data_IF_683832474475
#
_entry.id   IF_683832474475
#
_cell.length_a   1.000
_cell.length_b   1.000
_cell.length_c   1.000
_cell.angle_alpha   90.00
_cell.angle_beta   90.00
_cell.angle_gamma   90.00
#
_symmetry.space_group_name_H-M   'P 1'
#
loop_
_entity.id
_entity.type
_entity.pdbx_description
1 polymer ?
#
# COMPACT_ATOMS: atom_id res chain seq x y z
N UNK A 1 13.88 -1.92 9.64
CA UNK A 1 15.54 -1.57 9.35
C UNK A 1 15.95 -0.52 10.74
N UNK A 2 14.95 -0.07 11.20
CA UNK A 2 15.55 1.56 12.13
C UNK A 2 14.97 0.90 13.52
N UNK A 3 15.40 -0.20 13.91
CA UNK A 3 15.76 -0.76 15.20
C UNK A 3 16.77 -1.95 15.74
N UNK A 4 17.16 -2.41 14.43
CA UNK A 4 17.97 -3.21 14.63
C UNK A 4 19.75 -2.92 14.55
N UNK A 5 20.11 -3.65 15.55
CA UNK A 5 22.03 -2.64 15.71
C UNK A 5 23.13 -3.67 15.83
N UNK A 6 22.05 -5.24 15.10
CA UNK A 6 22.54 -6.64 14.44
C UNK A 6 22.67 -7.16 13.57
N UNK A 7 23.33 -7.66 12.86
CA UNK A 7 23.12 -8.13 11.26
C UNK A 7 21.99 -8.89 10.95
N UNK A 8 21.92 -10.01 12.29
CA UNK A 8 20.92 -10.86 12.11
C UNK A 8 19.45 -10.29 12.07
N UNK A 9 19.20 -8.91 13.12
CA UNK A 9 18.11 -8.35 12.74
C UNK A 9 17.87 -7.44 11.67
N UNK A 10 18.77 -7.11 10.99
CA UNK A 10 18.86 -6.45 9.29
C UNK A 10 18.50 -7.32 8.62
N UNK A 11 18.85 -8.49 8.78
CA UNK A 11 18.52 -9.13 7.75
C UNK A 11 16.91 -9.83 7.95
N UNK A 12 16.95 -10.41 8.98
CA UNK A 12 15.29 -10.49 9.65
C UNK A 12 14.19 -9.56 8.73
N UNK A 13 14.21 -8.15 9.06
CA UNK A 13 13.82 -7.31 8.95
C UNK A 13 13.54 -6.91 6.92
N UNK A 14 14.42 -7.53 6.70
CA UNK A 14 15.08 -7.14 4.70
C UNK A 14 14.02 -8.12 4.58
N UNK A 15 14.17 -9.87 4.60
CA UNK A 15 12.71 -10.57 4.54
C UNK A 15 11.56 -10.36 4.75
N UNK A 16 11.18 -10.04 5.68
CA UNK A 16 9.98 -9.59 6.33
C UNK A 16 9.58 -8.33 5.19
N UNK A 17 10.26 -7.50 5.04
CA UNK A 17 9.64 -6.20 3.87
C UNK A 17 9.37 -6.67 2.80
N UNK A 18 10.35 -8.41 1.96
CA UNK A 18 10.70 -8.29 0.66
C UNK A 18 9.29 -9.02 1.19
N UNK A 19 8.85 -9.86 1.65
CA UNK A 19 7.83 -10.85 1.68
C UNK A 19 6.39 -9.75 1.63
N UNK A 20 6.40 -8.48 2.60
CA UNK A 20 5.29 -7.98 2.04
C UNK A 20 4.99 -7.55 1.20
N UNK A 21 6.09 -6.91 0.47
CA UNK A 21 6.30 -6.06 -0.75
C UNK A 21 5.50 -7.01 -1.76
N UNK A 22 5.84 -7.98 -1.63
CA UNK A 22 5.47 -9.43 -2.65
C UNK A 22 4.07 -9.63 -2.69
N UNK A 23 3.42 -9.24 -1.69
CA UNK A 23 1.95 -9.45 -2.09
C UNK A 23 1.06 -8.26 -2.17
N UNK A 24 1.57 -7.47 -2.14
CA UNK A 24 1.13 -6.01 -2.39
C UNK A 24 0.64 -6.07 -3.75
N UNK A 25 1.12 -6.54 -5.14
CA UNK A 25 0.54 -6.59 -6.34
C UNK A 25 -0.58 -7.37 -6.75
N UNK A 26 0.28 -8.75 -6.10
CA UNK A 26 -1.27 -9.75 -6.19
C UNK A 26 -2.69 -9.18 -5.95
N UNK A 27 -2.29 -8.83 -4.31
CA UNK A 27 -3.53 -8.07 -4.11
C UNK A 27 -4.46 -7.45 -4.70
N UNK A 28 -3.72 -6.61 -5.36
CA UNK A 28 -4.12 -5.19 -5.87
C UNK A 28 -4.82 -5.75 -7.41
N UNK A 29 -4.05 -7.07 -8.08
CA UNK A 29 -5.44 -7.60 -8.86
C UNK A 29 -5.89 -8.43 -8.87
N UNK A 30 -6.11 -9.18 -7.55
CA UNK A 30 -7.07 -9.77 -7.22
C UNK A 30 -8.32 -8.80 -6.71
N UNK A 31 -8.29 -8.09 -6.02
CA UNK A 31 -9.55 -6.63 -5.46
C UNK A 31 -9.84 -6.18 -7.00
N UNK A 32 -9.22 -6.04 -7.51
CA UNK A 32 -9.39 -5.30 -8.81
C UNK A 32 -10.30 -6.24 -10.02
N UNK A 33 -9.70 -7.10 -9.83
CA UNK A 33 -10.84 -8.72 -10.60
C UNK A 33 -11.67 -8.63 -10.27
N UNK A 34 -12.17 -8.81 -8.82
CA UNK A 34 -13.16 -9.08 -8.41
C UNK A 34 -14.38 -7.78 -8.03
N UNK A 35 -14.02 -6.67 -8.46
CA UNK A 35 -15.18 -5.79 -8.55
C UNK A 35 -15.14 -5.49 -10.39
N UNK A 36 -14.19 -5.38 -11.13
CA UNK A 36 -14.59 -5.13 -12.41
C UNK A 36 -14.37 -6.13 -13.60
N UNK A 37 -14.95 -6.00 -14.67
CA UNK A 37 -15.05 -7.03 -15.75
C UNK A 37 -13.78 -6.48 -16.58
N UNK A 38 -13.59 -7.71 -17.57
CA UNK A 38 -12.06 -7.72 -18.07
C UNK A 38 -12.45 -6.70 -19.06
N UNK A 39 -13.43 -5.97 -19.91
CA UNK A 39 -12.91 -4.78 -20.56
C UNK A 39 -12.91 -3.55 -20.23
N UNK A 40 -12.78 -3.53 -18.44
CA UNK A 40 -12.73 -1.97 -17.56
C UNK A 40 -11.38 -2.12 -17.19
N UNK A 41 -10.81 -3.90 -17.13
CA UNK A 41 -9.30 -3.87 -15.37
C UNK A 41 -8.36 -3.03 -16.50
N UNK A 42 -8.36 -2.79 -18.19
CA UNK A 42 -6.99 -2.38 -17.97
C UNK A 42 -6.29 -1.04 -17.84
N UNK A 43 -7.94 -0.17 -17.94
CA UNK A 43 -7.94 1.24 -17.81
C UNK A 43 -7.99 1.65 -16.44
N UNK A 44 -8.13 0.79 -15.77
CA UNK A 44 -8.06 0.95 -14.20
C UNK A 44 -6.93 0.92 -13.73
N UNK A 45 -6.05 -0.69 -14.15
CA UNK A 45 -4.92 -1.15 -13.90
C UNK A 45 -3.97 -0.03 -14.45
N UNK A 46 -4.03 1.08 -15.73
CA UNK A 46 -3.18 1.69 -16.04
C UNK A 46 -3.25 2.84 -15.33
N UNK A 47 -4.25 3.33 -14.72
CA UNK A 47 -4.64 4.49 -14.19
C UNK A 47 -4.09 4.24 -12.29
N UNK A 48 -3.89 2.98 -12.29
CA UNK A 48 -3.01 2.39 -10.52
C UNK A 48 -1.67 2.72 -10.94
N UNK A 49 -1.04 2.36 -12.08
CA UNK A 49 0.00 2.39 -12.61
C UNK A 49 0.77 3.88 -12.50
N UNK A 50 0.08 4.74 -13.20
CA UNK A 50 -0.23 6.22 -13.45
C UNK A 50 0.16 7.09 -11.94
N UNK A 51 -0.26 6.48 -11.08
CA UNK A 51 -0.13 7.34 -9.79
C UNK A 51 1.49 6.82 -9.63
N UNK A 52 2.14 6.02 -9.81
CA UNK A 52 3.63 5.54 -9.15
C UNK A 52 4.76 7.05 -9.48
N UNK A 53 4.39 7.80 -10.55
CA UNK A 53 5.29 8.91 -10.57
C UNK A 53 4.98 10.05 -9.34
N UNK A 54 3.41 10.22 -9.15
CA UNK A 54 3.29 11.06 -8.37
C UNK A 54 3.60 10.80 -6.71
N UNK A 55 3.41 9.07 -6.41
CA UNK A 55 3.84 8.89 -5.26
C UNK A 55 5.52 8.93 -4.77
N UNK A 56 6.39 8.85 -6.40
CA UNK A 56 7.74 9.35 -6.47
C UNK A 56 7.99 10.83 -5.95
N UNK A 57 7.42 11.96 -6.57
CA UNK A 57 7.50 13.21 -6.42
C UNK A 57 7.27 13.33 -5.19
N UNK A 58 6.05 13.12 -4.17
CA UNK A 58 5.67 12.70 -2.82
C UNK A 58 6.62 12.36 -1.85
N UNK A 59 6.88 11.81 -2.17
CA UNK A 59 7.98 10.21 -1.28
C UNK A 59 9.74 11.39 -1.85
N UNK A 60 9.62 12.23 -2.42
CA UNK A 60 10.79 13.11 -2.47
C UNK A 60 11.09 14.17 -2.04
N UNK A 61 10.04 14.77 -1.94
CA UNK A 61 9.71 15.73 -1.03
C UNK A 61 9.40 15.55 0.32
N UNK A 62 8.74 14.39 1.03
CA UNK A 62 9.15 14.02 2.06
C UNK A 62 10.69 13.76 2.83
N UNK A 63 11.53 12.68 1.68
CA UNK A 63 12.85 12.78 2.03
C UNK A 63 13.77 14.31 2.51
N UNK A 64 13.55 15.40 0.88
CA UNK A 64 13.69 16.73 1.53
C UNK A 64 13.69 17.47 2.62
N UNK A 65 12.26 17.07 3.28
CA UNK A 65 12.24 17.39 4.29
C UNK A 65 12.55 16.76 5.54
N UNK A 66 12.97 15.56 5.65
CA UNK A 66 13.94 14.44 6.80
C UNK A 66 15.07 14.84 6.55
N UNK A 67 15.55 15.89 5.25
CA UNK A 67 16.96 16.16 4.96
C UNK A 67 17.15 17.26 6.57
N UNK A 68 16.34 17.86 6.82
CA UNK A 68 16.64 18.97 7.77
C UNK A 68 16.40 18.64 8.79
N UNK A 69 16.31 17.44 9.33
CA UNK A 69 16.12 17.14 10.81
C UNK A 69 17.22 16.57 11.34
N UNK A 70 18.55 17.73 11.92
CA UNK A 70 19.33 17.60 12.68
C UNK A 70 19.57 16.93 14.01
N UNK A 71 19.48 15.50 13.71
CA UNK A 71 19.69 14.82 15.16
C UNK A 71 20.60 13.28 14.88
N UNK A 72 21.18 13.41 15.64
CA UNK A 72 21.84 12.22 16.31
C UNK A 72 21.31 10.81 15.70
N UNK A 73 20.60 10.72 14.95
CA UNK A 73 20.17 9.11 14.82
C UNK A 73 20.08 9.23 13.21
N UNK A 74 20.75 8.50 12.77
CA UNK A 74 20.69 8.54 11.10
C UNK A 74 19.55 8.62 10.27
N UNK A 75 19.58 9.79 9.38
CA UNK A 75 18.15 10.01 8.56
C UNK A 75 17.71 9.06 8.24
N UNK A 76 18.10 7.91 7.75
CA UNK A 76 17.77 6.68 6.62
C UNK A 76 16.63 6.39 7.51
N UNK A 77 16.94 6.10 9.24
CA UNK A 77 15.90 5.53 10.05
C UNK A 77 14.60 6.15 10.45
N UNK A 78 14.32 6.97 9.88
CA UNK A 78 13.39 8.27 9.78
C UNK A 78 12.55 8.45 8.67
N UNK A 79 13.30 7.91 7.52
CA UNK A 79 12.49 7.52 6.31
C UNK A 79 11.84 6.53 6.66
N UNK A 80 12.55 4.58 7.22
CA UNK A 80 11.88 3.93 7.61
C UNK A 80 10.71 3.84 8.19
N UNK A 81 10.94 4.83 9.37
CA UNK A 81 9.55 4.59 10.25
C UNK A 81 8.59 5.53 10.01
N UNK A 82 8.17 6.85 8.85
CA UNK A 82 7.64 7.69 8.97
C UNK A 82 6.80 6.50 7.92
N UNK A 83 7.64 6.08 6.55
CA UNK A 83 6.69 5.17 5.67
C UNK A 83 6.14 4.04 6.16
N UNK A 84 6.49 3.56 6.91
CA UNK A 84 6.06 1.95 7.58
C UNK A 84 5.10 2.31 8.83
N UNK A 85 4.75 3.46 9.54
CA UNK A 85 4.01 4.51 10.21
C UNK A 85 2.46 4.56 9.21
N UNK A 86 2.74 5.18 8.06
CA UNK A 86 1.76 5.46 7.43
C UNK A 86 1.18 4.51 6.37
N UNK A 87 2.40 3.48 6.37
CA UNK A 87 1.42 2.46 5.55
C UNK A 87 0.32 1.44 6.64
N UNK A 88 1.33 1.48 8.01
CA UNK A 88 0.09 0.72 8.68
C UNK A 88 -1.22 1.20 9.21
N UNK A 89 -1.04 2.52 9.10
CA UNK A 89 -2.43 3.48 9.49
C UNK A 89 -2.66 2.93 8.02
N UNK A 90 -2.69 3.33 6.96
CA UNK A 90 -3.39 2.55 5.70
C UNK A 90 -3.88 1.67 5.57
N UNK A 91 -3.19 0.11 6.23
CA UNK A 91 -3.51 -1.33 6.32
C UNK A 91 -4.57 -1.08 7.33
N UNK A 92 -4.45 -0.23 8.45
CA UNK A 92 -5.59 -0.18 9.38
C UNK A 92 -6.73 0.25 8.97
N UNK A 93 -6.61 1.39 7.95
CA UNK A 93 -7.97 1.98 7.71
C UNK A 93 -8.52 1.41 6.11
N UNK A 94 -7.83 0.39 5.68
CA UNK A 94 -8.26 -0.65 4.42
C UNK A 94 -9.30 -1.78 5.30
N UNK A 95 -8.41 -2.36 6.63
CA UNK A 95 -9.17 -3.33 7.37
C UNK A 95 -10.76 -2.50 7.25
N UNK A 96 -10.62 -1.78 7.82
CA UNK A 96 -12.42 -1.14 8.33
C UNK A 96 -13.12 -0.92 7.14
N UNK A 97 -12.08 -0.42 5.65
CA UNK A 97 -13.06 0.05 4.80
C UNK A 97 -13.81 -1.15 3.62
N UNK A 98 -12.41 -1.57 3.41
CA UNK A 98 -12.76 -2.91 2.45
C UNK A 98 -13.37 -4.04 2.86
N UNK A 99 -14.82 -3.99 2.81
CA UNK A 99 -15.38 -4.71 2.72
C UNK A 99 -15.23 -6.15 1.82
N UNK A 100 -14.50 -7.78 2.74
CA UNK A 100 -14.17 -8.89 1.84
C UNK A 100 -15.00 -9.42 1.05
N UNK A 101 -16.16 -8.93 0.74
CA UNK A 101 -16.79 -8.96 -0.71
C UNK A 101 -17.12 -8.04 -1.10
N UNK A 102 -17.69 -8.36 -2.48
CA UNK A 102 -18.91 -7.41 -3.30
C UNK A 102 -20.52 -7.84 -3.08
N UNK A 103 -20.27 -8.61 -2.12
CA UNK A 103 -21.40 -9.31 -1.69
C UNK A 103 -21.72 -8.76 -0.20
N UNK A 104 -20.99 -8.17 0.68
CA UNK A 104 -20.68 -7.55 2.01
C UNK A 104 -20.67 -5.85 1.73
N UNK A 105 -20.84 -5.60 0.79
CA UNK A 105 -20.48 -3.99 -0.08
C UNK A 105 -21.68 -3.48 1.15
N UNK A 106 -20.94 -2.48 2.42
CA UNK A 106 -21.93 -1.65 3.05
C UNK A 106 -22.56 -0.52 2.14
N UNK A 107 -21.90 -0.07 0.66
CA UNK A 107 -22.26 0.85 0.14
C UNK A 107 -22.92 0.99 -0.96
N UNK A 108 -23.18 -0.44 -1.57
CA UNK A 108 -24.35 -1.07 -2.82
C UNK A 108 -25.57 -1.19 -2.21
N UNK A 109 -26.60 -0.91 -2.81
CA UNK A 109 -27.70 -1.20 -3.05
C UNK A 109 -28.09 -2.38 -3.74
N UNK A 110 -29.08 -3.16 -3.32
CA UNK A 110 -29.74 -4.81 -4.00
C UNK A 110 -29.68 -4.38 -5.07
N UNK A 111 -29.82 -3.94 -6.16
CA UNK A 111 -29.42 -3.54 -7.57
C UNK A 111 -28.19 -3.45 -8.08
N UNK A 112 -27.33 -3.55 -7.54
CA UNK A 112 -25.89 -3.29 -7.89
C UNK A 112 -24.89 -3.72 -7.54
N UNK A 113 -25.58 -4.97 -6.53
CA UNK A 113 -25.15 -6.28 -6.31
C UNK A 113 -25.63 -7.80 -7.07
N UNK A 114 -26.67 -7.15 -7.61
CA UNK A 114 -27.02 -8.31 -8.51
C UNK A 114 -26.15 -8.40 -10.04
N UNK A 115 -25.71 -7.18 -10.50
CA UNK A 115 -24.90 -6.76 -11.70
C UNK A 115 -23.72 -7.41 -11.52
N UNK A 116 -23.36 -7.04 -10.17
CA UNK A 116 -21.81 -7.30 -9.98
C UNK A 116 -21.52 -8.90 -9.59
N UNK A 117 -22.50 -10.00 -9.81
CA UNK A 117 -22.57 -11.12 -10.20
C UNK A 117 -23.64 -11.67 -11.31
N UNK A 118 -23.18 -10.90 -12.32
CA UNK A 118 -23.66 -11.11 -13.92
C UNK A 118 -22.40 -11.34 -14.74
#
# INVERSE_FOLDING_TARGET
MAASSNFGGFAALRFLLGAAESIQLAAFFIITNMWYTREEQPIRLMAWYGMSPIAIIVGSLFAYGIGHINSNIGLWRFSFIICGAISVVWAVILWFALPSNPASAWFLNERERIIALR
#
